data_IF_443066029294
#
_entry.id   IF_443066029294
#
_cell.length_a   1.000
_cell.length_b   1.000
_cell.length_c   1.000
_cell.angle_alpha   90.00
_cell.angle_beta   90.00
_cell.angle_gamma   90.00
#
_symmetry.space_group_name_H-M   'P 1'
#
loop_
_entity.id
_entity.type
_entity.pdbx_description
1 polymer ?
#
# COMPACT_ATOMS: atom_id res chain seq x y z
N UNK A 1 3.98 -1.97 -29.56
CA UNK A 1 3.54 -0.31 -30.01
C UNK A 1 2.58 -0.11 -29.27
N UNK A 2 1.65 -0.63 -29.41
CA UNK A 2 -0.24 -0.16 -28.80
C UNK A 2 0.25 -0.38 -27.00
N UNK A 3 0.45 -0.88 -26.59
CA UNK A 3 1.02 -1.19 -25.09
C UNK A 3 1.96 -0.38 -24.29
N UNK A 4 2.84 0.63 -25.12
CA UNK A 4 3.96 1.62 -24.59
C UNK A 4 2.95 2.66 -24.71
N UNK A 5 2.35 2.97 -25.63
CA UNK A 5 1.26 4.10 -25.83
C UNK A 5 0.67 4.08 -24.32
N UNK A 6 0.06 3.44 -23.74
CA UNK A 6 -0.88 3.26 -22.91
C UNK A 6 -0.47 3.59 -21.81
N UNK A 7 0.87 3.01 -21.67
CA UNK A 7 2.06 3.25 -20.40
C UNK A 7 2.42 5.33 -20.89
N UNK A 8 2.19 5.57 -21.65
CA UNK A 8 2.57 6.99 -21.98
C UNK A 8 4.21 6.66 -22.30
N UNK A 9 4.75 6.17 -23.45
CA UNK A 9 5.83 6.17 -23.44
C UNK A 9 5.89 6.10 -25.68
N UNK A 10 6.49 6.99 -25.62
CA UNK A 10 6.98 6.75 -27.04
C UNK A 10 7.22 5.80 -28.42
N UNK A 11 6.59 5.24 -29.23
CA UNK A 11 6.70 4.28 -30.00
C UNK A 11 8.42 4.09 -30.45
N UNK A 12 9.12 4.92 -30.39
CA UNK A 12 10.80 4.68 -30.39
C UNK A 12 11.30 4.80 -29.19
N UNK A 13 10.55 4.59 -28.15
CA UNK A 13 11.36 3.74 -27.18
C UNK A 13 11.52 2.19 -27.42
N UNK A 14 10.53 1.51 -28.19
CA UNK A 14 10.70 -0.07 -28.30
C UNK A 14 12.41 -0.08 -28.29
N UNK A 15 13.08 0.56 -29.23
CA UNK A 15 14.34 0.06 -29.71
C UNK A 15 15.59 0.62 -28.76
N UNK A 16 14.65 1.00 -27.74
CA UNK A 16 15.71 1.69 -26.49
C UNK A 16 16.53 0.46 -25.51
N UNK A 17 17.67 0.63 -25.33
CA UNK A 17 18.48 -0.58 -24.22
C UNK A 17 17.88 0.26 -22.77
N UNK A 18 17.76 -0.89 -21.86
CA UNK A 18 17.00 -0.36 -20.33
C UNK A 18 17.85 0.27 -19.87
N UNK A 19 19.12 0.75 -20.09
CA UNK A 19 19.98 2.32 -19.11
C UNK A 19 20.06 3.69 -20.46
N UNK A 20 19.02 3.48 -21.36
CA UNK A 20 18.81 5.44 -21.91
C UNK A 20 17.58 5.05 -21.11
N UNK A 21 16.99 4.91 -20.63
CA UNK A 21 15.65 5.30 -19.84
C UNK A 21 15.85 5.99 -18.63
N UNK A 22 15.07 6.56 -17.98
CA UNK A 22 14.47 7.44 -16.78
C UNK A 22 14.23 6.33 -15.70
N UNK A 23 14.39 6.68 -14.18
CA UNK A 23 13.73 5.92 -13.40
C UNK A 23 12.24 5.22 -13.68
N UNK A 24 11.40 6.58 -14.13
CA UNK A 24 10.00 6.53 -14.29
C UNK A 24 9.57 5.48 -15.42
N UNK A 25 10.56 5.88 -16.42
CA UNK A 25 10.37 5.11 -17.85
C UNK A 25 10.32 4.00 -17.40
N UNK A 26 11.83 3.44 -16.64
CA UNK A 26 12.01 1.90 -16.55
C UNK A 26 10.59 1.59 -16.00
N UNK A 27 10.11 1.96 -15.29
CA UNK A 27 8.94 1.98 -14.27
C UNK A 27 7.60 1.22 -15.25
N UNK A 28 7.09 2.09 -15.77
CA UNK A 28 6.32 2.31 -16.79
C UNK A 28 6.93 1.31 -18.16
N UNK A 29 7.59 0.65 -18.70
CA UNK A 29 8.19 -0.08 -19.01
C UNK A 29 7.64 -1.86 -18.31
N UNK A 30 7.74 -1.84 -17.16
CA UNK A 30 7.24 -3.02 -16.11
C UNK A 30 6.20 -2.88 -16.24
N UNK A 31 5.06 -1.95 -15.93
CA UNK A 31 3.81 -1.97 -16.06
C UNK A 31 3.54 -2.31 -17.45
N UNK A 32 3.80 -2.43 -18.89
CA UNK A 32 4.00 -2.25 -19.86
C UNK A 32 3.95 -4.05 -19.77
N UNK A 33 5.00 -4.44 -19.44
CA UNK A 33 5.15 -5.97 -19.38
C UNK A 33 4.32 -6.73 -19.00
N UNK A 34 3.73 -6.09 -17.72
CA UNK A 34 2.87 -6.93 -17.21
C UNK A 34 1.88 -7.17 -18.14
N UNK A 35 1.23 -6.04 -18.28
CA UNK A 35 -0.18 -5.58 -19.26
C UNK A 35 -0.40 -6.05 -20.35
N UNK A 36 1.10 -6.73 -20.95
CA UNK A 36 0.85 -7.66 -22.71
C UNK A 36 0.14 -8.77 -22.33
N UNK A 37 -0.31 -9.59 -20.86
CA UNK A 37 -0.69 -10.59 -21.20
C UNK A 37 -2.03 -11.04 -20.98
N UNK A 38 -2.72 -9.68 -20.50
CA UNK A 38 -4.09 -8.65 -20.10
C UNK A 38 -4.86 -9.78 -19.05
N UNK A 39 -3.66 -9.52 -17.82
CA UNK A 39 -4.23 -10.47 -16.55
C UNK A 39 -5.45 -9.58 -16.09
N UNK A 40 -6.01 -10.59 -14.87
CA UNK A 40 -6.94 -10.41 -14.18
C UNK A 40 -6.49 -9.69 -13.13
N UNK A 41 -5.08 -9.89 -12.59
CA UNK A 41 -4.21 -9.05 -11.58
C UNK A 41 -3.04 -9.19 -11.62
N UNK A 42 -2.25 -8.13 -11.53
CA UNK A 42 -0.89 -7.41 -11.14
C UNK A 42 -0.33 -7.58 -10.00
N UNK A 43 0.54 -8.26 -9.26
CA UNK A 43 1.24 -8.16 -7.93
C UNK A 43 2.06 -6.83 -8.22
N UNK A 44 2.29 -5.67 -7.72
CA UNK A 44 3.27 -4.54 -7.88
C UNK A 44 4.02 -4.70 -6.62
N UNK A 45 5.02 -5.28 -6.39
CA UNK A 45 5.68 -5.43 -4.85
C UNK A 45 6.85 -4.17 -5.39
N UNK A 46 6.50 -3.12 -4.21
CA UNK A 46 7.49 -1.80 -4.34
C UNK A 46 7.68 -1.47 -5.34
N UNK A 47 6.92 -1.26 -6.41
CA UNK A 47 7.11 -0.96 -7.74
C UNK A 47 7.28 0.42 -7.83
N UNK A 48 7.25 1.50 -6.71
CA UNK A 48 7.65 2.88 -7.02
C UNK A 48 8.62 3.50 -6.11
N UNK A 49 9.08 2.29 -4.59
CA UNK A 49 9.65 2.85 -3.84
C UNK A 49 11.01 3.69 -4.28
N UNK A 50 12.12 3.28 -5.38
CA UNK A 50 13.23 3.98 -5.93
C UNK A 50 13.06 5.33 -6.60
N UNK A 51 11.72 5.90 -6.75
CA UNK A 51 11.23 7.34 -7.53
C UNK A 51 11.39 8.31 -6.78
N UNK A 52 10.97 9.07 -7.37
CA UNK A 52 11.37 10.57 -6.94
C UNK A 52 9.52 10.61 -6.41
N UNK A 53 9.21 11.41 -5.57
CA UNK A 53 7.19 11.69 -5.17
C UNK A 53 6.77 12.11 -6.56
N UNK A 54 7.46 13.14 -7.08
CA UNK A 54 6.51 13.53 -8.20
C UNK A 54 5.82 12.27 -9.40
N UNK A 55 7.13 11.43 -9.53
CA UNK A 55 6.83 10.11 -10.51
C UNK A 55 6.40 9.08 -10.25
N UNK A 56 6.31 9.32 -8.39
CA UNK A 56 5.45 8.59 -8.16
C UNK A 56 4.21 8.64 -8.24
N UNK A 57 4.10 9.68 -7.93
CA UNK A 57 2.61 10.18 -7.98
C UNK A 57 1.63 9.62 -9.71
N UNK A 58 2.80 10.06 -10.61
CA UNK A 58 2.33 9.96 -11.97
C UNK A 58 2.06 7.98 -12.27
N UNK A 59 3.11 7.75 -11.82
CA UNK A 59 2.88 6.10 -12.05
C UNK A 59 1.52 5.70 -11.31
N UNK A 60 1.59 6.22 -10.05
CA UNK A 60 0.53 5.41 -9.73
C UNK A 60 -0.79 6.10 -10.35
N UNK A 61 -1.07 7.23 -11.23
CA UNK A 61 -2.54 7.37 -11.53
C UNK A 61 -2.45 7.08 -12.74
N UNK A 62 -1.60 6.50 -13.63
CA UNK A 62 -1.12 5.83 -14.76
C UNK A 62 -2.02 4.18 -14.49
N UNK A 63 -1.57 3.57 -12.95
CA UNK A 63 -1.84 2.41 -12.63
C UNK A 63 -3.81 2.16 -12.40
N UNK A 64 -4.06 3.65 -11.56
CA UNK A 64 -5.37 3.79 -11.65
C UNK A 64 -6.06 4.21 -13.16
N UNK A 65 -5.66 4.82 -14.54
CA UNK A 65 -6.21 4.60 -15.28
C UNK A 65 -6.28 3.39 -16.33
N UNK A 66 -4.98 2.70 -15.77
CA UNK A 66 -5.39 1.15 -16.52
C UNK A 66 -6.46 0.58 -15.91
N UNK A 67 -6.17 0.30 -14.10
CA UNK A 67 -7.61 -0.43 -13.68
C UNK A 67 -8.95 0.09 -13.90
N UNK A 68 -9.39 1.23 -14.19
CA UNK A 68 -10.52 1.40 -14.91
C UNK A 68 -10.90 1.38 -16.33
N UNK A 69 -9.82 1.43 -17.30
CA UNK A 69 -10.49 1.25 -18.43
C UNK A 69 -9.93 -0.29 -18.83
N UNK A 70 -8.94 -1.27 -18.03
CA UNK A 70 -9.07 -2.97 -18.10
C UNK A 70 -9.59 -3.48 -17.24
N UNK A 71 -10.33 -2.72 -16.15
CA UNK A 71 -11.03 -3.73 -14.96
C UNK A 71 -9.52 -4.82 -14.08
N UNK A 72 -8.38 -4.87 -14.59
CA UNK A 72 -7.41 -4.98 -13.50
C UNK A 72 -7.21 -5.14 -12.30
N UNK A 73 -7.55 -6.17 -11.31
CA UNK A 73 -7.04 -5.76 -9.58
C UNK A 73 -5.50 -5.40 -9.86
N UNK A 74 -5.04 -4.75 -9.05
CA UNK A 74 -4.12 -5.03 -8.60
C UNK A 74 -3.35 -5.17 -7.11
N UNK A 75 -2.47 -5.76 -6.69
CA UNK A 75 -2.20 -6.34 -5.26
C UNK A 75 -0.52 -5.22 -4.93
N UNK A 76 -0.86 -4.02 -4.10
CA UNK A 76 0.34 -3.10 -4.10
C UNK A 76 0.77 -3.30 -3.08
N UNK A 77 1.92 -4.16 -2.85
CA UNK A 77 2.52 -3.96 -1.71
C UNK A 77 3.68 -2.89 -1.53
N UNK A 78 3.51 -1.71 -0.32
CA UNK A 78 4.19 -0.65 -0.25
C UNK A 78 4.35 -0.74 1.18
N UNK A 79 5.53 0.15 1.72
CA UNK A 79 6.01 0.14 3.10
C UNK A 79 5.68 1.82 2.69
N UNK A 80 5.60 2.99 1.88
CA UNK A 80 4.70 4.69 2.22
C UNK A 80 2.75 4.83 2.15
N UNK A 81 2.60 4.75 3.51
CA UNK A 81 1.15 4.89 3.67
C UNK A 81 0.53 5.84 3.56
N UNK A 82 0.85 6.75 2.88
CA UNK A 82 0.31 7.96 1.89
C UNK A 82 -0.05 7.60 0.78
N UNK A 83 0.96 6.94 -0.09
CA UNK A 83 0.90 6.22 -0.98
C UNK A 83 -0.65 4.76 -1.51
N UNK A 84 -0.22 4.55 -0.44
CA UNK A 84 -1.21 3.45 0.19
C UNK A 84 -2.51 3.64 0.63
N UNK A 85 -2.82 5.26 1.19
CA UNK A 85 -4.02 5.77 1.13
C UNK A 85 -4.55 6.37 0.33
N UNK A 86 -3.83 6.62 -0.87
CA UNK A 86 -3.89 7.31 -2.46
C UNK A 86 -4.92 6.17 -3.30
N UNK A 87 -3.93 4.79 -3.72
CA UNK A 87 -4.43 3.68 -4.30
C UNK A 87 -5.40 2.78 -3.91
N UNK A 88 -5.32 2.46 -2.80
CA UNK A 88 -5.79 1.44 -2.15
C UNK A 88 -7.64 1.35 -2.16
N UNK A 89 -8.27 0.47 -2.12
CA UNK A 89 -9.68 0.55 -1.96
C UNK A 89 -9.83 -0.50 -0.53
N UNK A 90 -8.91 -1.15 -0.31
CA UNK A 90 -8.87 -2.15 0.52
C UNK A 90 -7.35 -2.08 0.89
N UNK A 91 -6.86 -2.36 2.36
CA UNK A 91 -5.40 -2.76 3.22
C UNK A 91 -5.49 -3.76 3.71
N UNK A 92 -4.34 -4.39 3.64
CA UNK A 92 -4.16 -5.48 4.84
C UNK A 92 -2.70 -5.20 5.48
N UNK A 93 -2.76 -5.24 6.95
CA UNK A 93 -1.46 -4.84 7.62
C UNK A 93 -0.75 -6.09 7.86
N UNK A 94 0.90 -6.36 7.70
CA UNK A 94 1.37 -7.51 7.74
C UNK A 94 2.12 -6.97 8.64
N UNK A 95 2.51 -8.11 9.22
CA UNK A 95 3.73 -8.07 10.27
C UNK A 95 4.41 -9.34 10.79
N UNK A 96 5.65 -9.61 10.81
CA UNK A 96 6.26 -10.89 10.77
C UNK A 96 5.61 -11.67 10.14
N UNK A 97 5.18 -12.07 8.65
CA UNK A 97 4.51 -12.77 8.00
C UNK A 97 3.00 -13.17 8.75
N UNK A 98 2.30 -12.23 9.37
CA UNK A 98 1.17 -12.60 10.32
C UNK A 98 0.29 -11.08 9.45
N UNK A 99 -0.48 -11.70 9.15
CA UNK A 99 -2.01 -10.46 8.78
C UNK A 99 -2.68 -10.26 10.01
N UNK A 100 -2.45 -9.35 10.67
CA UNK A 100 -3.07 -8.55 11.57
C UNK A 100 -4.33 -7.77 11.52
N UNK A 101 -4.58 -7.08 10.25
CA UNK A 101 -5.49 -6.17 10.07
C UNK A 101 -6.23 -5.96 8.96
N UNK A 102 -7.61 -5.94 8.55
CA UNK A 102 -7.80 -6.14 7.20
C UNK A 102 -8.98 -5.17 7.46
N UNK A 103 -9.08 -4.35 6.26
CA UNK A 103 -10.65 -3.35 6.01
C UNK A 103 -10.36 -2.57 4.84
N UNK A 104 -11.20 -1.52 4.68
CA UNK A 104 -11.16 -0.88 3.46
C UNK A 104 -10.50 0.03 4.03
N UNK A 105 -9.87 1.09 3.43
CA UNK A 105 -9.25 2.39 3.73
C UNK A 105 -9.85 3.45 4.57
N UNK A 106 -10.62 3.57 4.22
CA UNK A 106 -11.23 4.68 5.55
C UNK A 106 -11.12 3.72 7.07
N UNK A 107 -11.64 2.16 7.19
CA UNK A 107 -11.67 1.54 7.88
C UNK A 107 -10.43 2.00 9.22
N UNK A 108 -8.94 1.20 8.25
CA UNK A 108 -7.74 1.17 8.49
C UNK A 108 -7.18 2.36 9.42
N UNK A 109 -7.45 3.28 8.46
CA UNK A 109 -7.07 4.70 8.49
C UNK A 109 -7.48 5.82 9.60
N UNK A 110 -8.97 5.21 9.59
CA UNK A 110 -10.19 6.49 10.85
C UNK A 110 -9.76 5.52 11.94
N UNK A 111 -9.80 4.17 11.83
CA UNK A 111 -10.12 3.58 12.97
C UNK A 111 -9.43 2.17 13.62
N UNK A 112 -7.60 2.87 13.10
CA UNK A 112 -7.17 1.08 13.35
C UNK A 112 -6.83 0.24 14.45
N UNK A 113 -7.49 -1.17 14.66
CA UNK A 113 -7.57 -1.10 16.40
C UNK A 113 -6.30 -1.79 16.72
N UNK A 114 -5.45 -2.42 16.03
CA UNK A 114 -4.06 -3.24 16.19
C UNK A 114 -3.05 -2.52 16.59
N UNK A 115 -2.23 -2.75 18.21
CA UNK A 115 -1.45 -1.58 18.17
C UNK A 115 -0.47 -1.56 17.23
N UNK A 116 0.09 -2.22 16.19
CA UNK A 116 0.97 -1.99 15.06
C UNK A 116 0.44 -1.03 14.14
N UNK A 117 -0.81 -1.10 13.90
CA UNK A 117 -1.43 -0.61 12.64
C UNK A 117 -1.31 1.29 13.34
N UNK A 118 -1.59 0.95 14.49
CA UNK A 118 -1.72 2.43 15.37
C UNK A 118 -0.62 3.11 15.11
N UNK A 119 0.25 2.31 15.29
CA UNK A 119 2.01 2.64 15.52
C UNK A 119 2.37 3.19 14.34
N UNK A 120 1.84 2.06 12.83
CA UNK A 120 2.51 2.64 11.54
C UNK A 120 1.82 3.94 11.31
N UNK A 121 0.65 4.13 11.26
CA UNK A 121 -0.36 5.77 11.19
C UNK A 121 0.13 6.32 11.91
N UNK A 122 0.80 6.21 13.13
CA UNK A 122 1.04 7.80 14.04
C UNK A 122 2.45 8.33 13.67
N UNK A 123 3.20 7.15 12.92
CA UNK A 123 4.23 7.89 12.07
C UNK A 123 4.22 8.78 10.74
N UNK A 124 2.96 8.41 10.34
CA UNK A 124 2.40 9.31 8.81
C UNK A 124 3.04 10.66 9.26
N UNK A 125 3.67 11.57 8.98
CA UNK A 125 3.95 13.06 8.85
C UNK A 125 2.77 14.28 8.71
N UNK A 126 2.45 15.10 9.55
CA UNK A 126 1.21 15.68 9.36
C UNK A 126 1.60 17.02 8.70
N UNK A 127 0.90 17.38 7.11
CA UNK A 127 1.07 18.76 6.65
C UNK A 127 1.56 19.84 7.32
N UNK A 128 0.79 19.33 9.07
CA UNK A 128 1.09 21.05 9.76
C UNK A 128 2.21 21.05 10.51
N UNK A 129 2.95 21.49 10.10
CA UNK A 129 4.49 21.90 11.13
C UNK A 129 4.40 22.02 12.86
N UNK A 130 3.14 23.00 12.93
CA UNK A 130 3.33 22.91 14.10
C UNK A 130 2.30 22.07 14.88
N UNK A 131 1.47 21.43 14.15
CA UNK A 131 1.06 19.92 15.11
C UNK A 131 1.87 18.49 15.17
N UNK A 132 2.73 19.12 14.36
CA UNK A 132 3.99 18.17 13.88
C UNK A 132 4.63 17.82 14.91
N UNK A 133 5.36 19.06 15.06
CA UNK A 133 6.21 19.25 16.72
C UNK A 133 5.52 19.03 17.86
N UNK A 134 4.58 18.94 18.22
CA UNK A 134 3.95 18.49 19.28
C UNK A 134 3.42 16.66 19.17
N UNK A 135 3.32 16.29 17.99
CA UNK A 135 3.35 14.70 18.15
C UNK A 135 3.95 14.10 18.44
N UNK A 136 3.38 13.30 19.42
CA UNK A 136 4.10 11.58 20.02
C UNK A 136 3.91 10.59 19.14
N UNK A 137 5.02 10.26 18.01
CA UNK A 137 4.58 9.00 17.36
C UNK A 137 4.62 7.61 18.43
N UNK A 138 3.15 6.73 18.60
CA UNK A 138 3.43 5.57 18.85
C UNK A 138 4.69 4.50 18.60
N UNK A 139 5.06 4.17 19.46
CA UNK A 139 5.95 2.92 19.52
C UNK A 139 5.29 1.58 19.59
N UNK A 140 5.67 1.06 19.09
CA UNK A 140 5.35 -0.68 19.11
C UNK A 140 6.73 -1.61 19.22
N UNK A 141 6.96 -2.73 19.95
CA UNK A 141 7.59 -3.23 20.30
C UNK A 141 6.82 -4.73 20.53
N UNK A 142 7.12 -5.35 19.22
CA UNK A 142 6.30 -6.62 19.00
C UNK A 142 6.82 -7.44 20.31
N UNK A 143 8.29 -7.71 21.28
CA UNK A 143 8.55 -8.11 22.17
C UNK A 143 8.34 -7.88 23.70
N UNK A 144 8.17 -6.77 23.17
CA UNK A 144 8.12 -5.89 24.53
C UNK A 144 6.59 -6.11 24.81
N UNK A 145 5.24 -6.01 23.95
CA UNK A 145 3.94 -5.77 23.84
C UNK A 145 3.47 -7.37 24.36
N UNK A 146 3.96 -8.73 24.31
CA UNK A 146 3.50 -9.68 24.79
C UNK A 146 1.89 -9.73 23.92
N UNK A 147 2.13 -9.65 22.72
CA UNK A 147 0.88 -10.29 21.85
C UNK A 147 1.85 -11.41 21.31
N UNK A 148 1.24 -12.39 20.88
CA UNK A 148 1.33 -13.73 20.66
C UNK A 148 0.71 -13.83 18.88
N UNK A 149 1.42 -13.72 17.76
CA UNK A 149 0.55 -13.96 16.97
C UNK A 149 0.19 -15.33 16.22
N UNK A 150 0.50 -15.95 16.79
CA UNK A 150 0.08 -17.31 16.52
C UNK A 150 -1.02 -17.99 17.24
N UNK A 151 -1.00 -16.93 18.52
CA UNK A 151 -2.89 -17.50 18.99
C UNK A 151 -4.19 -16.67 18.81
N UNK A 152 -3.98 -15.79 18.05
CA UNK A 152 -4.65 -14.85 17.87
C UNK A 152 -5.55 -15.55 16.82
N UNK A 153 -7.00 -15.04 16.51
CA UNK A 153 -7.77 -15.50 15.38
C UNK A 153 -8.73 -14.39 14.89
N UNK A 154 -9.59 -14.25 13.87
CA UNK A 154 -9.66 -12.92 13.42
C UNK A 154 -11.11 -12.58 13.53
N UNK A 155 -11.04 -11.58 14.25
CA UNK A 155 -12.45 -10.72 14.96
C UNK A 155 -12.98 -10.13 14.54
N UNK A 156 -14.26 -9.43 13.91
CA UNK A 156 -15.04 -8.47 13.22
C UNK A 156 -15.16 -7.61 13.97
N UNK A 157 -14.83 -6.57 13.43
CA UNK A 157 -15.28 -5.08 14.61
C UNK A 157 -16.08 -4.61 13.79
N UNK A 158 -16.39 -3.85 12.02
CA UNK A 158 -17.85 -3.22 11.54
C UNK A 158 -17.55 -3.67 10.34
N UNK A 159 -18.35 -3.40 8.65
CA UNK A 159 -18.00 -4.15 7.87
C UNK A 159 -17.28 -4.68 7.27
N UNK A 160 -16.18 -4.30 6.78
CA UNK A 160 -15.46 -5.02 5.98
C UNK A 160 -14.08 -5.45 7.12
N UNK A 161 -13.59 -4.41 8.12
CA UNK A 161 -12.72 -4.84 9.11
C UNK A 161 -13.02 -5.44 10.36
N UNK A 162 -11.31 -6.24 10.14
CA UNK A 162 -10.96 -7.44 10.95
C UNK A 162 -9.81 -7.29 11.46
N UNK A 163 -9.85 -7.54 12.54
CA UNK A 163 -8.81 -7.53 13.10
C UNK A 163 -8.02 -8.96 14.03
N UNK A 164 -6.82 -9.48 13.47
CA UNK A 164 -5.92 -10.89 14.58
C UNK A 164 -5.90 -10.28 15.64
N UNK A 165 -6.64 -10.91 16.48
CA UNK A 165 -6.25 -11.18 17.97
C UNK A 165 -6.84 -12.17 18.92
N UNK A 166 -6.53 -11.87 20.28
CA UNK A 166 -7.13 -13.09 21.56
C UNK A 166 -8.69 -12.01 21.67
N UNK A 167 -9.20 -12.73 22.57
CA UNK A 167 -10.53 -12.67 23.01
C UNK A 167 -10.10 -11.44 24.08
N UNK A 168 -9.85 -11.41 24.42
CA UNK A 168 -9.27 -10.51 25.86
C UNK A 168 -8.22 -9.27 25.27
N UNK A 169 -7.77 -9.41 24.19
CA UNK A 169 -7.21 -8.34 23.63
C UNK A 169 -8.30 -7.99 22.41
N UNK A 170 -9.11 -8.57 22.21
CA UNK A 170 -10.14 -7.80 21.07
C UNK A 170 -11.06 -6.49 22.37
N UNK A 171 -11.44 -7.27 23.27
CA UNK A 171 -11.94 -6.57 24.66
C UNK A 171 -11.54 -5.34 24.89
N UNK A 172 -10.00 -5.18 24.96
CA UNK A 172 -9.70 -4.31 25.67
C UNK A 172 -9.00 -3.26 24.41
N UNK A 173 -9.05 -3.75 23.10
CA UNK A 173 -8.84 -2.84 22.40
C UNK A 173 -10.21 -1.75 21.48
N UNK A 174 -11.07 -2.92 21.30
CA UNK A 174 -12.49 -2.25 20.92
C UNK A 174 -13.23 -0.92 21.76
N UNK A 175 -12.60 -0.72 23.14
CA UNK A 175 -13.28 0.03 24.46
C UNK A 175 -12.99 1.37 23.71
#
# INVERSE_FOLDING_TARGET
>A
EKILAKVGLAPEHAERYPHQFSGGQRQRVGIARALIMNPKLIIADECISALDVSIQAQVVNLMKDIQQETGTAYLFIAHDLSMVKYISDRIGVLHLGHLLETGTTEEIFEHPIHPYTRSLLSAIPLPNPVVEKRRVAESYDCAASGIDYSKGTSHHVEGSHYVKCTDEEFARWCK
#
